data_IF_886795326384
#
_entry.id   IF_886795326384
#
_cell.length_a   1.000
_cell.length_b   1.000
_cell.length_c   1.000
_cell.angle_alpha   90.00
_cell.angle_beta   90.00
_cell.angle_gamma   90.00
#
_symmetry.space_group_name_H-M   'P 1'
#
loop_
_entity.id
_entity.type
_entity.pdbx_description
1 polymer ?
#
# COMPACT_ATOMS: atom_id res chain seq x y z
N UNK A 1 37.42 59.03 -30.62
CA UNK A 1 38.14 57.89 -30.56
C UNK A 1 38.64 57.45 -29.47
N UNK A 2 38.37 55.62 -29.61
CA UNK A 2 38.44 54.74 -28.24
C UNK A 2 37.10 55.24 -27.06
N UNK A 3 36.47 54.02 -26.76
CA UNK A 3 36.26 52.81 -27.21
C UNK A 3 35.37 52.08 -26.54
N UNK A 4 33.94 51.41 -27.50
CA UNK A 4 33.20 51.16 -26.72
C UNK A 4 32.78 49.21 -26.07
N UNK A 5 33.30 49.13 -25.05
CA UNK A 5 33.47 47.44 -24.92
C UNK A 5 32.01 47.45 -23.93
N UNK A 6 31.20 47.19 -25.21
CA UNK A 6 29.89 46.19 -24.67
C UNK A 6 30.44 45.12 -24.13
N UNK A 7 30.74 44.88 -22.65
CA UNK A 7 30.59 43.82 -22.39
C UNK A 7 29.36 42.70 -22.53
N UNK A 8 29.21 42.05 -23.50
CA UNK A 8 28.37 41.01 -23.49
C UNK A 8 28.48 39.77 -22.84
N UNK A 9 28.00 40.20 -21.41
CA UNK A 9 27.87 38.65 -20.70
C UNK A 9 26.60 38.07 -21.60
N UNK A 10 27.53 36.93 -22.00
CA UNK A 10 26.64 35.52 -22.29
C UNK A 10 26.33 34.88 -21.36
N UNK A 11 24.87 35.32 -20.97
CA UNK A 11 24.16 34.46 -19.98
C UNK A 11 23.44 33.26 -20.55
N UNK A 12 24.82 31.74 -20.15
CA UNK A 12 24.22 30.71 -21.06
C UNK A 12 23.23 30.05 -19.81
N UNK A 13 21.69 30.59 -20.09
CA UNK A 13 20.84 30.03 -19.38
C UNK A 13 21.11 28.05 -19.53
N UNK A 14 21.71 27.41 -18.53
CA UNK A 14 21.70 26.14 -18.54
C UNK A 14 20.53 25.22 -18.64
N UNK A 15 19.86 24.70 -19.51
CA UNK A 15 18.20 24.49 -19.58
C UNK A 15 18.24 23.46 -18.38
N UNK A 16 18.04 23.19 -17.34
CA UNK A 16 17.93 22.43 -16.16
C UNK A 16 17.07 21.50 -16.55
N UNK A 17 17.71 20.19 -17.00
CA UNK A 17 16.29 19.20 -17.32
C UNK A 17 15.70 18.66 -15.90
N UNK A 18 14.38 19.59 -16.16
CA UNK A 18 13.20 19.13 -15.02
C UNK A 18 13.64 17.29 -15.02
N UNK A 19 13.74 16.79 -14.27
CA UNK A 19 14.08 15.39 -13.78
C UNK A 19 12.18 14.89 -13.36
N UNK A 20 11.48 15.05 -13.75
CA UNK A 20 10.03 14.60 -14.09
C UNK A 20 10.27 13.11 -13.01
N UNK A 21 10.49 13.04 -11.10
CA UNK A 21 10.53 11.85 -10.45
C UNK A 21 9.28 11.67 -10.66
N UNK A 22 8.57 11.00 -11.49
CA UNK A 22 7.06 10.13 -11.42
C UNK A 22 7.56 9.73 -10.25
N UNK A 23 7.23 9.42 -8.96
CA UNK A 23 6.47 9.23 -7.82
C UNK A 23 6.03 7.75 -8.20
N UNK A 24 6.68 6.81 -7.71
CA UNK A 24 5.57 5.58 -8.16
C UNK A 24 4.46 6.05 -7.44
N UNK A 25 3.31 6.29 -7.58
CA UNK A 25 1.90 5.99 -7.34
C UNK A 25 2.01 4.65 -7.21
N UNK A 26 1.84 4.09 -5.97
CA UNK A 26 1.78 2.92 -6.03
C UNK A 26 0.20 2.95 -5.71
N UNK A 27 -0.78 2.18 -6.51
CA UNK A 27 -1.96 2.27 -6.47
C UNK A 27 -2.47 1.81 -5.50
N UNK A 28 -3.03 1.64 -4.42
CA UNK A 28 -3.68 1.11 -3.19
C UNK A 28 -3.54 -0.19 -3.69
N UNK A 29 -3.15 -1.15 -2.97
CA UNK A 29 -3.95 -2.60 -3.34
C UNK A 29 -5.03 -2.58 -3.07
N UNK A 30 -5.99 -3.79 -4.07
CA UNK A 30 -7.40 -4.30 -3.42
C UNK A 30 -7.28 -4.81 -2.36
N UNK A 31 -6.44 -5.31 -1.99
CA UNK A 31 -6.89 -5.67 -0.46
C UNK A 31 -6.23 -4.75 0.49
N UNK A 32 -5.76 -3.56 0.37
CA UNK A 32 -5.52 -2.55 0.99
C UNK A 32 -6.80 -1.69 1.26
N UNK A 33 -7.21 -1.27 0.00
CA UNK A 33 -8.86 -0.34 0.16
C UNK A 33 -9.85 -1.39 0.36
N UNK A 34 -10.22 -2.34 0.35
CA UNK A 34 -11.33 -3.11 1.11
C UNK A 34 -10.45 -3.38 2.75
N UNK A 35 -9.33 -3.40 2.95
CA UNK A 35 -9.28 -3.73 4.66
C UNK A 35 -9.85 -2.17 5.33
N UNK A 36 -8.85 -0.92 4.61
CA UNK A 36 -9.01 0.36 5.22
C UNK A 36 -10.22 0.76 5.40
N UNK A 37 -11.25 0.57 4.49
CA UNK A 37 -12.66 0.79 4.22
C UNK A 37 -13.92 -0.08 5.31
N UNK A 38 -13.56 -1.46 5.50
CA UNK A 38 -14.29 -2.38 6.33
C UNK A 38 -13.87 -2.65 7.42
N UNK A 39 -12.35 -3.16 7.49
CA UNK A 39 -11.83 -4.17 8.42
C UNK A 39 -11.86 -3.13 9.64
N UNK A 40 -11.65 -1.80 9.47
CA UNK A 40 -11.37 -0.79 10.77
C UNK A 40 -11.99 0.01 11.15
N UNK A 41 -13.36 -0.77 10.44
CA UNK A 41 -14.66 0.23 11.06
C UNK A 41 -15.29 -0.14 12.11
N UNK A 42 -15.18 -1.72 12.73
CA UNK A 42 -15.73 -1.69 13.81
C UNK A 42 -14.34 -1.89 15.38
N UNK A 43 -13.22 -2.21 14.83
CA UNK A 43 -12.23 -2.40 15.81
C UNK A 43 -10.82 -1.98 14.88
N UNK A 44 -9.82 -1.19 15.72
CA UNK A 44 -8.68 -0.59 15.69
C UNK A 44 -7.69 -2.24 14.85
N UNK A 45 -6.59 -1.61 13.98
CA UNK A 45 -5.57 -2.48 13.54
C UNK A 45 -4.66 -3.01 15.22
N UNK A 46 -4.88 -2.48 15.97
CA UNK A 46 -4.01 -3.62 17.06
C UNK A 46 -4.49 -4.99 17.51
N UNK A 47 -5.97 -5.69 16.50
CA UNK A 47 -6.26 -6.90 17.04
C UNK A 47 -5.04 -7.70 16.00
N UNK A 48 -3.85 -6.96 15.58
CA UNK A 48 -2.94 -7.95 14.60
C UNK A 48 -1.55 -8.09 15.35
N UNK A 49 -1.42 -7.33 16.46
CA UNK A 49 -0.08 -7.89 17.45
C UNK A 49 -0.87 -7.26 18.63
N UNK A 50 -1.61 -8.21 19.47
CA UNK A 50 -1.87 -8.46 20.73
C UNK A 50 -1.61 -9.96 20.47
N UNK A 51 -0.87 -10.27 21.60
CA UNK A 51 -0.46 -11.78 22.21
C UNK A 51 -1.81 -12.82 22.39
N UNK A 52 -2.94 -12.95 21.89
CA UNK A 52 -3.84 -13.81 21.48
C UNK A 52 -4.05 -13.72 20.03
N UNK A 53 -3.00 -13.61 19.11
CA UNK A 53 -3.77 -14.00 17.45
C UNK A 53 -3.98 -15.01 17.31
N UNK A 54 -5.19 -15.03 16.88
CA UNK A 54 -6.25 -16.46 16.22
C UNK A 54 -5.38 -16.92 15.03
N UNK A 55 -4.73 -16.29 14.03
CA UNK A 55 -4.58 -16.84 13.03
C UNK A 55 -2.93 -16.97 13.62
N UNK A 56 -2.70 -17.89 13.29
CA UNK A 56 -0.99 -18.67 13.44
C UNK A 56 -0.59 -18.97 11.99
N UNK A 57 -1.19 -18.99 10.74
CA UNK A 57 -0.53 -19.59 9.29
C UNK A 57 -1.50 -18.86 8.45
N UNK A 58 -1.24 -18.92 6.94
CA UNK A 58 -1.59 -18.08 6.00
C UNK A 58 -3.45 -18.87 5.94
N UNK A 59 -3.91 -19.98 6.60
CA UNK A 59 -5.13 -21.08 5.95
C UNK A 59 -6.07 -19.84 7.14
N UNK A 60 -5.29 -19.86 8.41
CA UNK A 60 -5.75 -19.64 9.35
C UNK A 60 -6.39 -17.89 9.31
N UNK A 61 -5.33 -17.71 8.82
CA UNK A 61 -5.26 -15.95 8.40
C UNK A 61 -6.17 -15.68 7.42
N UNK A 62 -6.56 -16.45 6.05
CA UNK A 62 -7.74 -16.37 5.45
C UNK A 62 -8.98 -16.79 5.27
N UNK A 63 -8.97 -17.69 6.62
CA UNK A 63 -10.23 -18.30 7.15
C UNK A 63 -10.38 -17.01 7.91
N UNK A 64 -10.02 -15.94 9.09
CA UNK A 64 -10.18 -15.03 9.88
C UNK A 64 -11.07 -14.11 8.99
N UNK A 65 -9.95 -13.97 7.63
CA UNK A 65 -10.72 -12.48 6.80
C UNK A 65 -12.09 -12.82 6.57
N UNK A 66 -12.34 -14.20 5.85
CA UNK A 66 -13.71 -14.87 5.22
C UNK A 66 -14.45 -14.56 6.34
N UNK A 67 -14.72 -14.85 7.84
CA UNK A 67 -15.27 -15.08 8.70
C UNK A 67 -15.58 -13.38 9.18
N UNK A 68 -14.89 -12.90 9.13
CA UNK A 68 -15.55 -11.44 9.52
C UNK A 68 -15.58 -10.43 8.50
N UNK A 69 -15.56 -10.48 7.05
CA UNK A 69 -16.35 -10.18 5.83
C UNK A 69 -17.84 -10.76 6.37
N UNK A 70 -17.65 -11.62 6.55
CA UNK A 70 -19.53 -12.96 6.59
C UNK A 70 -19.97 -11.68 7.98
N UNK A 71 -19.46 -11.57 8.68
CA UNK A 71 -20.18 -10.74 10.21
C UNK A 71 -20.24 -9.29 9.73
N UNK A 72 -19.63 -8.63 9.05
CA UNK A 72 -20.02 -7.79 7.81
C UNK A 72 -20.69 -7.85 6.75
N UNK A 73 -21.38 -8.56 6.59
CA UNK A 73 -22.33 -8.94 5.59
C UNK A 73 -21.84 -8.28 4.26
N UNK A 74 -20.78 -8.20 4.11
CA UNK A 74 -19.64 -7.88 2.47
C UNK A 74 -19.98 -8.62 1.17
N UNK A 75 -20.01 -10.02 1.71
CA UNK A 75 -20.41 -10.73 0.41
C UNK A 75 -19.44 -10.80 -0.17
N UNK A 76 -17.68 -10.89 -0.10
CA UNK A 76 -17.00 -10.93 -0.74
C UNK A 76 -16.69 -11.88 -1.81
N UNK A 77 -15.99 -12.18 -2.70
CA UNK A 77 -15.88 -12.77 -3.55
C UNK A 77 -14.12 -13.65 -3.12
N UNK A 78 -14.07 -15.19 -2.82
CA UNK A 78 -12.62 -15.97 -2.54
C UNK A 78 -11.87 -14.95 -2.70
N UNK A 79 -11.20 -14.39 -4.55
CA UNK A 79 -10.51 -13.48 -4.59
C UNK A 79 -10.12 -12.15 -3.75
N UNK A 80 -11.13 -11.44 -3.34
CA UNK A 80 -11.11 -10.68 -2.52
C UNK A 80 -10.65 -10.94 -0.88
N UNK A 81 -11.18 -12.03 -0.76
CA UNK A 81 -10.80 -12.18 0.35
C UNK A 81 -9.59 -13.12 0.60
N UNK A 82 -8.64 -13.39 -0.55
CA UNK A 82 -7.17 -13.42 -0.71
C UNK A 82 -6.57 -12.39 -1.02
N UNK A 83 -6.90 -10.97 -1.52
CA UNK A 83 -6.78 -10.07 -1.60
C UNK A 83 -5.54 -9.07 -0.20
N UNK A 84 -7.08 -9.63 1.06
CA UNK A 84 -7.36 -8.63 1.89
C UNK A 84 -6.16 -9.55 2.94
N UNK A 85 -5.95 -11.11 2.24
CA UNK A 85 -5.29 -11.82 3.53
C UNK A 85 -3.69 -11.54 2.72
N UNK A 86 -3.28 -11.15 1.38
CA UNK A 86 -2.20 -10.78 1.25
C UNK A 86 -1.83 -9.72 1.82
N UNK A 87 -2.73 -8.62 2.01
CA UNK A 87 -2.26 -7.34 2.09
C UNK A 87 -2.15 -7.60 3.73
N UNK A 88 -3.04 -8.20 4.34
CA UNK A 88 -2.54 -8.34 6.14
C UNK A 88 -1.44 -9.19 6.13
N UNK A 89 -1.34 -9.95 5.40
CA UNK A 89 0.22 -11.07 5.65
C UNK A 89 0.89 -10.17 5.73
N UNK A 90 1.26 -9.16 4.60
CA UNK A 90 2.35 -8.73 4.19
C UNK A 90 2.07 -7.22 5.68
N UNK A 91 1.36 -6.68 5.79
CA UNK A 91 1.18 -5.76 6.62
C UNK A 91 2.17 -6.28 8.39
N UNK A 92 1.20 -7.50 8.50
CA UNK A 92 1.01 -7.89 9.95
C UNK A 92 1.67 -9.47 10.70
N UNK A 93 1.93 -10.18 9.37
CA UNK A 93 1.81 -11.88 9.87
C UNK A 93 3.01 -12.39 9.39
N UNK A 94 3.39 -12.31 8.03
CA UNK A 94 4.40 -12.60 7.08
C UNK A 94 4.82 -14.57 7.09
N UNK A 95 3.21 -14.50 7.20
CA UNK A 95 3.31 -16.20 6.86
C UNK A 95 3.47 -16.71 5.99
N UNK A 96 4.29 -17.99 5.23
CA UNK A 96 4.33 -18.76 4.40
C UNK A 96 3.03 -18.88 3.33
N UNK A 97 2.96 -18.21 1.72
CA UNK A 97 1.85 -18.53 1.28
C UNK A 97 1.59 -19.71 0.88
N UNK A 98 0.49 -20.25 0.71
CA UNK A 98 -0.24 -21.03 -0.50
C UNK A 98 0.49 -22.36 0.34
N UNK A 99 1.10 -22.64 1.65
CA UNK A 99 1.19 -23.96 2.16
C UNK A 99 0.34 -24.16 3.54
N UNK A 100 -0.44 -25.21 2.89
CA UNK A 100 -1.66 -26.46 4.04
C UNK A 100 -0.99 -26.69 5.32
#
# INVERSE_FOLDING_TARGET
MTGRWIFAVLLVWLANPAVANAQPNSDASRGELLYSTHCISCHTAKIHWRGKKLAKDWVSLNAQVRRWQEVAGLKWSDNDIAEVTRYLNTLHYRYPEGVK
#
